data_IF_421349208309
#
_entry.id   IF_421349208309
#
_cell.length_a   1.000
_cell.length_b   1.000
_cell.length_c   1.000
_cell.angle_alpha   90.00
_cell.angle_beta   90.00
_cell.angle_gamma   90.00
#
_symmetry.space_group_name_H-M   'P 1'
#
loop_
_entity.id
_entity.type
_entity.pdbx_description
1 polymer ?
#
# COMPACT_ATOMS: atom_id res chain seq x y z
N UNK A 1 19.96 7.96 9.85
CA UNK A 1 19.69 9.28 10.86
C UNK A 1 18.25 9.77 10.21
N UNK A 2 17.80 9.96 9.15
CA UNK A 2 16.25 10.45 8.82
C UNK A 2 15.42 9.57 8.92
N UNK A 3 15.50 7.94 8.76
CA UNK A 3 14.50 6.73 8.89
C UNK A 3 14.42 6.84 10.70
N UNK A 4 15.10 7.06 11.61
CA UNK A 4 15.42 6.96 13.07
C UNK A 4 14.47 7.79 13.55
N UNK A 5 14.67 9.05 12.74
CA UNK A 5 13.46 9.96 13.61
C UNK A 5 11.96 9.92 13.23
N UNK A 6 12.12 9.85 11.85
CA UNK A 6 10.36 9.40 11.27
C UNK A 6 9.84 8.50 12.17
N UNK A 7 10.41 7.19 12.56
CA UNK A 7 9.36 6.23 13.15
C UNK A 7 9.39 6.69 14.89
N UNK A 8 10.30 7.69 15.45
CA UNK A 8 10.19 7.81 16.49
C UNK A 8 9.04 9.03 16.69
N UNK A 9 8.98 9.48 15.69
CA UNK A 9 7.97 10.21 15.18
C UNK A 9 5.88 9.53 15.48
N UNK A 10 6.44 8.46 14.84
CA UNK A 10 5.05 7.60 14.87
C UNK A 10 4.74 7.32 16.09
N UNK A 11 5.45 6.84 16.91
CA UNK A 11 5.02 6.51 18.52
C UNK A 11 4.71 7.88 19.07
N UNK A 12 5.28 8.98 18.81
CA UNK A 12 4.81 10.06 19.26
C UNK A 12 3.60 10.14 19.29
N UNK A 13 3.22 10.25 17.67
CA UNK A 13 2.11 10.51 17.10
C UNK A 13 1.08 9.80 17.72
N UNK A 14 0.85 8.09 17.65
CA UNK A 14 0.45 7.19 18.33
C UNK A 14 -0.64 7.92 19.84
N UNK A 15 0.55 8.09 20.79
CA UNK A 15 0.94 8.11 22.22
C UNK A 15 0.15 9.51 22.33
N UNK A 16 0.23 10.54 21.81
CA UNK A 16 -0.02 11.87 21.68
C UNK A 16 -1.45 12.31 20.98
N UNK A 17 -1.78 11.59 20.26
CA UNK A 17 -3.24 11.34 19.70
C UNK A 17 -4.39 11.49 20.52
N UNK A 18 -4.43 10.79 21.21
CA UNK A 18 -5.93 10.65 22.06
C UNK A 18 -6.77 10.01 21.86
N UNK A 19 -6.36 9.38 20.85
CA UNK A 19 -7.44 8.59 20.46
C UNK A 19 -7.08 6.94 21.03
N UNK A 20 -8.24 6.17 20.84
CA UNK A 20 -7.61 4.81 21.74
C UNK A 20 -7.36 3.74 21.05
N UNK A 21 -6.50 2.97 20.86
CA UNK A 21 -5.34 2.44 20.27
C UNK A 21 -6.58 1.40 19.77
N UNK A 22 -7.60 0.80 19.82
CA UNK A 22 -8.64 0.18 19.36
C UNK A 22 -9.05 0.71 18.36
N UNK A 23 -8.71 2.05 18.13
CA UNK A 23 -9.85 3.00 16.97
C UNK A 23 -8.74 3.63 15.81
N UNK A 24 -7.34 2.83 16.28
CA UNK A 24 -6.06 2.89 15.56
C UNK A 24 -6.12 1.90 14.50
N UNK A 25 -5.71 1.82 13.41
CA UNK A 25 -5.19 0.72 12.04
C UNK A 25 -3.86 1.22 11.75
N UNK A 26 -3.14 0.52 12.71
CA UNK A 26 -1.75 0.46 12.26
C UNK A 26 -1.28 -0.24 11.26
N UNK A 27 -0.56 -0.05 10.38
CA UNK A 27 0.05 -0.95 9.44
C UNK A 27 1.70 -1.00 9.41
N UNK A 28 2.46 -1.77 9.26
CA UNK A 28 3.95 -1.78 8.74
C UNK A 28 4.38 -3.11 7.88
N UNK A 29 5.52 -2.73 7.60
CA UNK A 29 5.78 -3.69 6.89
C UNK A 29 7.67 -4.54 6.96
N UNK A 30 7.76 -5.76 6.42
CA UNK A 30 8.57 -6.67 6.89
C UNK A 30 9.31 -6.44 5.31
N UNK A 31 11.01 -6.21 5.59
CA UNK A 31 11.72 -5.70 4.43
C UNK A 31 12.19 -6.86 4.15
N UNK A 32 12.62 -6.66 2.87
CA UNK A 32 13.62 -7.97 2.34
C UNK A 32 14.79 -8.49 3.13
N UNK A 33 15.30 -7.75 3.69
CA UNK A 33 16.85 -8.42 4.87
C UNK A 33 16.03 -9.43 5.50
N UNK A 34 15.11 -9.30 5.98
CA UNK A 34 14.22 -10.22 7.08
C UNK A 34 13.25 -11.05 6.49
N UNK A 35 12.99 -11.27 5.38
CA UNK A 35 12.13 -12.02 4.83
C UNK A 35 12.70 -13.68 5.02
N UNK A 36 12.51 -14.44 5.69
CA UNK A 36 12.35 -15.59 5.97
C UNK A 36 11.39 -15.97 7.53
N UNK A 37 11.66 -17.44 7.45
CA UNK A 37 10.42 -17.54 9.02
C UNK A 37 11.27 -17.15 9.94
N UNK A 38 12.13 -17.32 10.69
CA UNK A 38 12.96 -17.13 12.00
C UNK A 38 13.02 -15.28 11.92
N UNK A 39 13.68 -14.95 10.96
CA UNK A 39 13.40 -13.62 10.93
C UNK A 39 12.25 -12.40 10.92
N UNK A 40 11.20 -13.05 10.21
CA UNK A 40 9.74 -12.67 10.26
C UNK A 40 9.35 -12.11 11.36
N UNK A 41 9.57 -13.18 12.29
CA UNK A 41 9.24 -13.11 13.25
C UNK A 41 9.89 -12.41 15.14
N UNK A 42 11.02 -11.93 14.25
CA UNK A 42 12.59 -11.33 14.92
C UNK A 42 11.63 -9.55 14.38
N UNK A 43 11.49 -9.45 13.21
CA UNK A 43 11.17 -8.07 12.83
C UNK A 43 9.88 -7.64 13.16
N UNK A 44 8.72 -8.46 13.20
CA UNK A 44 7.66 -8.25 13.52
C UNK A 44 7.45 -7.81 15.32
N UNK A 45 8.50 -8.69 16.49
CA UNK A 45 8.45 -8.20 17.91
C UNK A 45 9.39 -7.35 17.80
N UNK A 46 10.49 -6.20 16.83
CA UNK A 46 11.45 -5.26 16.91
C UNK A 46 10.24 -4.37 16.57
N UNK A 47 8.97 -4.45 15.32
CA UNK A 47 8.16 -3.13 14.92
C UNK A 47 6.88 -2.98 15.95
N UNK A 48 6.90 -3.89 17.10
CA UNK A 48 5.92 -3.34 18.33
C UNK A 48 6.57 -3.10 18.74
N UNK A 49 8.03 -3.10 19.42
CA UNK A 49 8.94 -2.69 20.45
C UNK A 49 9.42 -1.56 20.13
N UNK A 50 9.36 -1.04 18.91
CA UNK A 50 9.95 -0.07 18.44
C UNK A 50 8.34 1.24 18.21
N UNK A 51 7.32 0.90 18.10
CA UNK A 51 6.23 1.69 17.87
C UNK A 51 5.64 1.63 19.65
N UNK A 52 5.83 0.79 20.69
CA UNK A 52 5.42 0.38 21.71
C UNK A 52 3.94 0.10 21.68
N UNK A 53 3.72 -1.18 20.73
CA UNK A 53 2.90 -1.81 20.67
C UNK A 53 2.48 -3.40 21.16
N UNK A 54 1.66 -3.54 21.36
CA UNK A 54 1.02 -4.92 21.56
C UNK A 54 0.39 -6.13 20.58
N UNK A 55 0.33 -5.37 19.74
CA UNK A 55 -0.22 -5.96 18.25
C UNK A 55 -0.08 -4.87 17.27
N UNK A 56 -0.63 -5.63 15.98
CA UNK A 56 -0.51 -4.86 15.05
C UNK A 56 -1.70 -4.78 14.18
N UNK A 57 -2.49 -4.03 13.26
CA UNK A 57 -3.57 -4.13 12.52
C UNK A 57 -3.50 -5.07 11.68
N UNK A 58 -2.53 -4.51 10.67
CA UNK A 58 -1.83 -5.28 9.25
C UNK A 58 0.13 -5.49 9.51
N UNK A 59 0.15 -6.32 9.07
CA UNK A 59 1.64 -6.61 8.76
C UNK A 59 1.78 -7.05 7.05
N UNK A 60 2.74 -6.62 6.37
CA UNK A 60 2.85 -6.91 5.13
C UNK A 60 4.19 -7.25 5.00
N UNK A 61 4.62 -7.88 3.59
CA UNK A 61 5.43 -8.54 3.13
C UNK A 61 6.04 -7.02 2.02
N UNK A 62 6.99 -6.46 2.18
CA UNK A 62 6.93 -4.99 1.37
C UNK A 62 7.53 -5.49 0.27
N UNK A 63 8.29 -6.86 -0.42
CA UNK A 63 8.26 -6.50 -1.69
C UNK A 63 8.44 -8.38 -1.63
N UNK A 64 8.10 -8.90 -2.99
CA UNK A 64 8.07 -10.08 -3.32
C UNK A 64 9.67 -11.12 -3.46
N UNK A 65 10.67 -10.92 -2.81
CA UNK A 65 11.83 -11.33 -2.81
C UNK A 65 12.53 -12.14 -1.60
N UNK A 66 13.39 -12.81 -1.98
CA UNK A 66 13.67 -13.42 -0.95
C UNK A 66 12.72 -14.75 -0.44
N UNK A 67 13.15 -15.59 0.86
CA UNK A 67 12.22 -16.51 1.52
C UNK A 67 10.69 -15.96 2.02
N UNK A 68 9.44 -15.34 1.25
CA UNK A 68 8.90 -14.50 1.17
C UNK A 68 7.47 -15.39 1.54
N UNK A 69 7.53 -16.50 1.15
CA UNK A 69 6.99 -17.93 1.28
C UNK A 69 7.56 -18.51 2.77
N UNK A 70 8.35 -18.57 3.32
CA UNK A 70 8.83 -18.45 4.62
C UNK A 70 8.41 -17.44 5.67
N UNK A 71 8.68 -16.57 5.18
CA UNK A 71 8.41 -15.20 6.01
C UNK A 71 6.55 -14.66 6.54
N UNK A 72 5.78 -15.42 5.37
CA UNK A 72 4.36 -15.46 5.55
C UNK A 72 3.61 -16.79 6.33
N UNK A 73 4.31 -17.28 6.22
CA UNK A 73 3.77 -18.74 7.28
C UNK A 73 4.36 -18.28 8.94
N UNK A 74 5.95 -17.54 8.81
CA UNK A 74 5.35 -16.61 10.79
C UNK A 74 4.42 -16.17 10.74
N UNK A 75 3.76 -15.41 9.87
CA UNK A 75 3.25 -14.08 10.22
C UNK A 75 2.23 -15.01 10.00
N UNK A 76 1.51 -16.30 9.36
CA UNK A 76 0.53 -17.08 9.70
C UNK A 76 0.37 -16.94 10.92
N UNK A 77 1.19 -17.72 11.93
CA UNK A 77 1.49 -17.81 13.48
C UNK A 77 1.38 -16.77 14.32
N UNK A 78 1.68 -15.90 13.64
CA UNK A 78 1.84 -14.70 14.63
C UNK A 78 -0.07 -14.28 14.56
N UNK A 79 -0.57 -14.22 13.33
CA UNK A 79 -1.87 -14.18 13.14
C UNK A 79 -2.66 -15.10 14.11
N UNK A 80 -2.50 -16.01 13.96
CA UNK A 80 -2.86 -17.23 14.52
C UNK A 80 -2.73 -16.94 16.18
N UNK A 81 -1.98 -16.56 16.72
CA UNK A 81 -1.53 -16.15 18.40
C UNK A 81 -2.53 -14.72 18.47
N UNK A 82 -2.97 -13.81 17.80
CA UNK A 82 -3.52 -12.74 17.93
C UNK A 82 -2.50 -11.40 17.84
N UNK A 83 -1.10 -11.85 17.43
CA UNK A 83 -0.22 -10.65 17.61
C UNK A 83 -0.67 -10.01 16.33
N UNK A 84 -0.35 -10.41 15.11
CA UNK A 84 -0.92 -9.78 13.80
C UNK A 84 -2.65 -10.07 14.06
N UNK A 85 -3.56 -8.65 13.51
CA UNK A 85 -4.83 -8.86 13.34
C UNK A 85 -5.36 -9.55 11.76
N UNK A 86 -4.23 -8.83 10.63
CA UNK A 86 -4.37 -9.30 9.25
C UNK A 86 -3.19 -8.87 8.77
N UNK A 87 -2.94 -10.02 7.67
CA UNK A 87 -1.27 -10.67 6.90
C UNK A 87 -1.96 -9.95 5.48
N UNK A 88 -0.57 -9.82 4.87
CA UNK A 88 -0.74 -9.72 3.47
C UNK A 88 0.47 -9.09 3.00
N UNK A 89 0.94 -8.35 1.96
CA UNK A 89 1.73 -8.13 0.70
C UNK A 89 1.57 -7.22 0.21
N UNK A 90 2.86 -6.69 -0.41
CA UNK A 90 2.84 -5.37 -1.60
C UNK A 90 3.84 -5.99 -2.61
N UNK A 91 3.08 -5.55 -3.84
CA UNK A 91 4.01 -5.55 -4.84
C UNK A 91 4.19 -7.02 -5.31
N UNK A 92 2.87 -7.94 -5.03
CA UNK A 92 2.46 -9.26 -5.75
C UNK A 92 1.98 -9.64 -6.93
N UNK A 93 2.38 -9.06 -8.18
CA UNK A 93 2.08 -8.72 -9.71
C UNK A 93 1.24 -9.94 -9.31
N UNK A 94 -0.06 -10.45 -10.76
CA UNK A 94 -0.63 -11.24 -10.35
C UNK A 94 -0.17 -13.19 -10.65
N UNK A 95 1.09 -13.67 -11.02
CA UNK A 95 1.61 -14.50 -11.26
C UNK A 95 1.88 -14.59 -9.48
N UNK A 96 2.44 -13.74 -9.37
CA UNK A 96 3.19 -14.08 -8.01
C UNK A 96 2.26 -14.12 -6.96
N UNK A 97 1.42 -13.45 -6.65
CA UNK A 97 0.14 -13.88 -6.20
C UNK A 97 -0.50 -14.90 -6.04
N UNK A 98 -1.13 -15.13 -7.13
CA UNK A 98 -1.63 -16.47 -7.18
C UNK A 98 -0.70 -17.79 -6.75
N UNK A 99 0.67 -17.81 -6.98
CA UNK A 99 1.26 -18.60 -6.54
C UNK A 99 1.88 -18.65 -5.07
N UNK A 100 1.25 -17.42 -4.47
CA UNK A 100 1.21 -17.76 -2.79
C UNK A 100 0.13 -18.24 -2.50
N UNK A 101 -1.36 -17.87 -2.86
CA UNK A 101 -2.46 -17.93 -2.39
C UNK A 101 -2.34 -19.23 -2.75
N UNK A 102 -2.10 -20.05 -3.58
CA UNK A 102 -2.08 -21.28 -3.30
C UNK A 102 -1.13 -22.54 -2.55
N UNK A 103 -0.44 -21.52 -2.29
CA UNK A 103 0.84 -22.09 -1.47
C UNK A 103 0.50 -22.03 0.00
N UNK A 104 0.05 -20.95 0.55
CA UNK A 104 -0.52 -20.42 1.73
C UNK A 104 -1.78 -20.90 2.56
N UNK A 105 -1.86 -21.21 3.92
CA UNK A 105 -3.26 -21.60 4.12
C UNK A 105 -4.31 -19.96 4.82
N UNK A 106 -3.19 -19.17 5.01
CA UNK A 106 -4.13 -17.85 5.01
C UNK A 106 -4.13 -16.62 3.95
N UNK A 107 -5.40 -16.73 2.95
CA UNK A 107 -4.98 -15.72 1.91
C UNK A 107 -4.49 -14.09 2.56
N UNK A 108 -4.08 -13.78 1.48
CA UNK A 108 -3.62 -12.14 2.38
C UNK A 108 -4.69 -11.43 1.97
N UNK A 109 -4.75 -10.82 3.44
CA UNK A 109 -5.60 -9.41 3.58
C UNK A 109 -6.20 -8.28 2.59
N UNK A 110 -4.57 -8.15 2.15
CA UNK A 110 -4.48 -6.88 1.79
C UNK A 110 -3.21 -7.26 0.25
N UNK A 111 -3.47 -6.80 -0.74
CA UNK A 111 -1.96 -6.59 -1.50
C UNK A 111 -1.99 -5.15 -1.81
N UNK A 112 -0.82 -4.54 -1.71
CA UNK A 112 -0.61 -2.96 -1.64
C UNK A 112 0.31 -2.95 -2.55
N UNK A 113 0.06 -2.54 -4.02
CA UNK A 113 0.47 -2.36 -5.19
C UNK A 113 0.75 -0.47 -5.81
N UNK A 114 1.45 -0.45 -6.87
CA UNK A 114 1.42 0.99 -7.50
C UNK A 114 -0.08 1.00 -7.86
N UNK A 115 -0.66 1.82 -7.86
CA UNK A 115 -2.14 2.14 -8.52
C UNK A 115 -1.77 3.52 -8.62
N UNK A 116 -2.50 3.81 -9.94
CA UNK A 116 -3.03 5.22 -10.38
C UNK A 116 -3.69 5.64 -11.50
N UNK A 117 -4.10 6.55 -11.81
CA UNK A 117 -4.07 6.50 -13.27
C UNK A 117 -3.65 6.34 -15.04
N UNK A 118 -2.51 6.40 -14.52
CA UNK A 118 -1.59 6.14 -15.40
C UNK A 118 -0.78 4.54 -15.70
N UNK A 119 -0.78 3.90 -14.15
CA UNK A 119 -0.70 2.66 -14.11
C UNK A 119 -2.32 1.94 -13.54
N UNK A 120 -3.06 1.84 -13.93
CA UNK A 120 -4.45 0.72 -13.27
C UNK A 120 -4.31 -0.35 -12.92
N UNK A 121 -3.47 -1.23 -13.20
CA UNK A 121 -3.60 -2.54 -13.10
C UNK A 121 -4.68 -3.48 -12.75
N UNK A 122 -5.65 -3.07 -13.78
CA UNK A 122 -6.84 -4.47 -14.12
C UNK A 122 -6.71 -5.73 -13.99
N UNK A 123 -5.45 -6.61 -15.05
CA UNK A 123 -5.47 -7.63 -13.96
C UNK A 123 -5.05 -8.60 -12.86
N UNK A 124 -4.26 -7.33 -11.93
CA UNK A 124 -3.78 -7.30 -10.31
C UNK A 124 -5.75 -6.89 -9.96
N UNK A 125 -6.32 -6.17 -10.27
CA UNK A 125 -7.66 -5.61 -9.21
C UNK A 125 -8.61 -6.61 -9.68
N UNK A 126 -8.59 -8.02 -10.82
CA UNK A 126 -9.00 -8.79 -11.61
C UNK A 126 -9.00 -10.40 -10.21
N UNK A 127 -7.57 -10.33 -9.91
CA UNK A 127 -7.30 -11.56 -9.54
C UNK A 127 -7.76 -11.09 -7.95
N UNK A 128 -6.86 -10.40 -7.50
CA UNK A 128 -7.27 -9.86 -6.05
C UNK A 128 -9.06 -10.05 -5.99
N UNK A 129 -10.04 -9.69 -6.66
CA UNK A 129 -11.11 -9.81 -6.25
C UNK A 129 -11.45 -11.37 -6.45
N UNK A 130 -11.04 -11.67 -7.28
CA UNK A 130 -11.26 -13.37 -7.41
C UNK A 130 -10.90 -14.59 -5.94
N UNK A 131 -9.60 -13.90 -5.23
CA UNK A 131 -9.15 -14.05 -4.01
C UNK A 131 -9.64 -13.58 -2.90
N UNK A 132 -10.71 -12.82 -3.16
CA UNK A 132 -11.01 -11.64 -1.89
C UNK A 132 -10.32 -10.84 -1.03
N UNK A 133 -8.91 -10.74 -2.06
CA UNK A 133 -8.05 -9.54 -1.63
C UNK A 133 -8.15 -8.07 -1.59
N UNK A 134 -8.13 -7.39 -0.54
CA UNK A 134 -8.10 -6.09 -0.54
C UNK A 134 -7.07 -5.53 -0.87
N UNK A 135 -8.06 -4.62 -2.51
CA UNK A 135 -6.30 -3.62 -3.13
C UNK A 135 -5.92 -2.34 -2.58
N UNK A 136 -4.82 -2.31 -1.98
CA UNK A 136 -4.60 -1.12 -1.52
C UNK A 136 -3.48 -0.60 -2.53
N UNK A 137 -3.69 0.91 -2.71
CA UNK A 137 -2.54 2.05 -3.69
C UNK A 137 -1.37 2.59 -3.26
N UNK A 138 0.06 2.09 -3.13
CA UNK A 138 0.72 3.17 -3.10
C UNK A 138 1.11 3.92 -4.61
N UNK A 139 1.67 5.16 -4.13
CA UNK A 139 1.62 6.26 -5.09
C UNK A 139 0.34 6.59 -5.63
N UNK A 140 -0.04 6.87 -5.11
CA UNK A 140 -2.07 6.95 -5.98
C UNK A 140 -1.86 8.74 -6.26
N UNK A 141 -0.90 9.14 -6.56
CA UNK A 141 -0.40 10.59 -7.12
C UNK A 141 0.79 10.09 -7.87
N UNK A 142 0.96 8.92 -8.22
CA UNK A 142 2.18 8.75 -9.44
C UNK A 142 3.44 9.07 -8.93
N UNK A 143 3.58 9.55 -7.78
CA UNK A 143 5.05 10.39 -6.97
C UNK A 143 5.23 11.92 -7.39
N UNK A 144 4.11 12.40 -7.65
CA UNK A 144 4.12 13.50 -9.02
C UNK A 144 4.34 13.46 -9.97
N UNK A 145 4.88 12.25 -10.51
CA UNK A 145 4.85 12.63 -12.23
C UNK A 145 3.74 12.48 -13.02
N UNK A 146 4.04 12.39 -13.85
CA UNK A 146 2.84 12.75 -15.60
C UNK A 146 1.99 14.30 -14.86
N UNK A 147 2.61 15.16 -14.68
CA UNK A 147 1.68 16.44 -13.86
C UNK A 147 0.42 16.25 -13.39
N UNK A 148 0.25 15.13 -12.40
CA UNK A 148 -1.08 14.35 -12.33
C UNK A 148 -1.53 15.51 -11.65
N UNK A 149 -1.46 16.51 -11.15
CA UNK A 149 -1.70 17.28 -10.15
C UNK A 149 -2.73 18.64 -11.24
N UNK A 150 -2.10 18.76 -12.04
CA UNK A 150 -2.47 19.51 -13.41
C UNK A 150 -3.09 18.78 -15.11
N UNK A 151 -2.66 17.80 -14.40
CA UNK A 151 -3.00 17.07 -15.58
C UNK A 151 -4.65 17.25 -16.53
N UNK A 152 -4.66 17.62 -17.61
CA UNK A 152 -5.85 18.31 -18.40
C UNK A 152 -7.36 17.22 -18.60
N UNK A 153 -7.03 16.06 -18.46
CA UNK A 153 -8.20 14.92 -18.22
C UNK A 153 -8.65 15.57 -16.64
N UNK A 154 -7.85 14.82 -16.05
CA UNK A 154 -8.30 14.98 -14.35
C UNK A 154 -8.67 16.33 -14.23
N UNK A 155 -8.38 17.74 -14.51
CA UNK A 155 -8.52 18.77 -14.04
C UNK A 155 -9.90 19.11 -14.57
N UNK A 156 -10.07 18.43 -16.33
CA UNK A 156 -11.69 18.90 -16.41
C UNK A 156 -12.72 18.28 -15.76
N UNK A 157 -12.55 16.63 -15.88
CA UNK A 157 -13.08 16.31 -14.61
C UNK A 157 -13.66 16.95 -13.23
N UNK A 158 -12.35 17.39 -12.64
CA UNK A 158 -12.60 17.63 -11.21
C UNK A 158 -13.24 19.02 -11.19
N UNK A 159 -12.93 20.01 -12.51
CA UNK A 159 -14.12 21.30 -12.47
C UNK A 159 -15.34 20.71 -12.61
N UNK A 160 -15.70 19.89 -13.12
CA UNK A 160 -17.26 19.13 -12.98
C UNK A 160 -17.94 19.39 -11.61
N UNK A 161 -17.08 18.92 -10.79
CA UNK A 161 -17.66 18.57 -9.06
C UNK A 161 -16.86 19.46 -7.93
N UNK A 162 -16.32 20.44 -8.61
CA UNK A 162 -15.60 21.81 -7.61
C UNK A 162 -14.54 20.96 -6.94
N UNK A 163 -13.91 20.01 -7.50
CA UNK A 163 -12.74 19.25 -6.87
C UNK A 163 -11.42 19.62 -7.56
N UNK A 164 -10.65 19.16 -7.16
CA UNK A 164 -8.72 19.24 -7.54
C UNK A 164 -8.49 17.81 -8.55
N UNK A 165 -7.59 17.73 -8.89
CA UNK A 165 -7.06 16.54 -10.01
C UNK A 165 -6.59 15.56 -8.88
N UNK A 166 -5.97 15.44 -7.80
CA UNK A 166 -5.76 15.00 -6.65
C UNK A 166 -6.66 14.51 -5.87
N UNK A 167 -7.67 14.78 -5.85
CA UNK A 167 -9.15 14.07 -5.53
C UNK A 167 -9.91 13.60 -6.20
N UNK A 168 -9.78 14.03 -7.73
CA UNK A 168 -10.52 12.82 -8.57
C UNK A 168 -9.78 11.72 -8.33
N UNK A 169 -8.53 11.51 -8.47
CA UNK A 169 -7.59 10.76 -8.65
C UNK A 169 -7.71 9.27 -7.76
N UNK A 170 -7.82 10.35 -6.37
CA UNK A 170 -8.43 9.39 -4.70
C UNK A 170 -9.48 8.60 -5.45
N UNK A 171 -10.45 9.68 -5.60
CA UNK A 171 -12.03 9.26 -6.00
C UNK A 171 -12.18 8.25 -6.91
N UNK A 172 -11.57 7.74 -8.15
CA UNK A 172 -11.50 7.06 -9.06
C UNK A 172 -10.49 5.61 -8.54
N UNK A 173 -9.66 5.82 -7.71
CA UNK A 173 -9.52 4.59 -6.61
C UNK A 173 -10.22 4.02 -6.01
N UNK A 174 -11.03 5.22 -5.37
CA UNK A 174 -12.31 4.58 -3.93
C UNK A 174 -13.54 4.09 -4.88
N UNK A 175 -13.85 4.47 -5.57
CA UNK A 175 -14.65 3.64 -7.05
C UNK A 175 -14.62 2.66 -7.48
N UNK A 176 -13.40 2.04 -7.24
CA UNK A 176 -12.71 0.86 -7.68
C UNK A 176 -12.67 -0.06 -6.75
N UNK A 177 -13.17 0.43 -5.37
CA UNK A 177 -13.12 -0.63 -4.36
C UNK A 177 -11.34 -0.97 -3.42
N UNK A 178 -10.84 0.35 -4.61
CA UNK A 178 -8.80 0.62 -3.92
C UNK A 178 -9.43 1.67 -2.74
N UNK A 179 -8.46 0.63 -1.95
CA UNK A 179 -7.69 1.55 -0.61
C UNK A 179 -7.09 2.42 -1.16
N UNK A 180 -6.95 3.83 -0.59
CA UNK A 180 -5.60 4.75 -0.75
C UNK A 180 -4.87 5.38 0.43
N UNK A 181 -3.50 5.54 0.19
CA UNK A 181 -3.00 6.01 1.35
C UNK A 181 -1.82 7.68 1.06
N UNK A 182 -2.68 8.33 0.98
CA UNK A 182 -1.90 9.67 0.26
C UNK A 182 -1.34 10.39 1.21
N UNK A 183 0.58 10.58 1.00
CA UNK A 183 0.83 11.09 2.12
C UNK A 183 1.35 12.21 2.10
N UNK A 184 0.85 13.26 2.74
CA UNK A 184 1.40 14.59 2.96
C UNK A 184 1.68 15.39 4.23
N UNK A 185 2.51 16.12 4.50
CA UNK A 185 2.94 16.94 5.76
C UNK A 185 2.02 18.11 5.47
N UNK A 186 1.04 18.76 4.62
CA UNK A 186 0.72 20.21 4.63
C UNK A 186 -1.05 19.70 4.93
N UNK A 187 -1.68 20.11 6.18
CA UNK A 187 -2.48 20.62 6.69
C UNK A 187 -4.07 20.18 5.58
N UNK A 188 -3.50 21.02 4.79
CA UNK A 188 -4.70 21.79 3.84
C UNK A 188 -4.60 20.52 2.37
N UNK A 189 -3.85 19.86 2.22
CA UNK A 189 -3.86 18.62 1.43
C UNK A 189 -4.23 17.33 2.18
N UNK A 190 -3.79 17.79 3.38
CA UNK A 190 -4.23 16.07 4.30
C UNK A 190 -6.27 16.19 4.16
N UNK A 191 -6.41 17.54 4.83
CA UNK A 191 -8.26 17.71 4.38
C UNK A 191 -9.01 17.46 3.20
N UNK A 192 -8.05 18.22 2.29
CA UNK A 192 -8.56 18.10 0.55
C UNK A 192 -8.78 16.61 0.36
N UNK A 193 -7.23 15.64 0.63
CA UNK A 193 -7.59 13.68 0.17
C UNK A 193 -8.46 13.41 1.01
N UNK A 194 -8.98 13.97 2.15
CA UNK A 194 -10.49 13.30 2.96
C UNK A 194 -11.60 13.57 2.34
N UNK A 195 -11.38 14.75 1.84
CA UNK A 195 -12.99 15.20 1.54
C UNK A 195 -13.23 14.79 -0.47
N UNK A 196 -12.66 13.55 -0.35
CA UNK A 196 -13.63 12.81 -1.79
C UNK A 196 -14.88 12.07 -1.26
N UNK A 197 -15.53 12.20 -0.65
CA UNK A 197 -16.85 11.07 -0.26
C UNK A 197 -18.01 11.51 -0.72
N UNK A 198 -18.27 13.05 -1.16
CA UNK A 198 -19.12 14.22 -1.61
C UNK A 198 -19.54 14.16 -3.05
N UNK A 199 -18.84 13.46 -3.48
CA UNK A 199 -18.78 13.42 -4.80
C UNK A 199 -18.80 12.05 -5.63
N UNK A 200 -19.19 11.81 -6.81
CA UNK A 200 -19.29 10.51 -7.39
C UNK A 200 -18.81 10.66 -9.15
N UNK A 201 -17.70 10.16 -9.65
CA UNK A 201 -17.23 10.26 -11.17
C UNK A 201 -18.10 9.32 -11.73
N UNK A 202 -18.82 9.89 -12.84
CA UNK A 202 -19.47 9.05 -13.59
C UNK A 202 -18.96 8.37 -14.41
N UNK A 203 -20.04 7.10 -15.02
CA UNK A 203 -19.26 6.31 -15.94
C UNK A 203 -18.28 6.87 -17.07
N UNK A 204 -18.34 7.71 -17.82
CA UNK A 204 -17.87 8.78 -18.65
C UNK A 204 -16.42 9.51 -18.00
N UNK A 205 -16.84 9.99 -16.99
CA UNK A 205 -15.25 9.82 -16.02
C UNK A 205 -14.51 8.98 -16.21
N UNK A 206 -14.71 8.04 -15.25
CA UNK A 206 -13.99 6.35 -15.53
C UNK A 206 -13.49 6.20 -17.03
N UNK A 207 -14.04 5.93 -17.77
CA UNK A 207 -13.65 5.96 -19.18
C UNK A 207 -13.00 6.87 -19.55
N UNK A 208 -13.04 7.96 -19.37
CA UNK A 208 -12.24 9.06 -19.92
C UNK A 208 -10.35 8.77 -19.05
N UNK A 209 -10.64 8.44 -17.65
CA UNK A 209 -9.72 8.18 -16.61
C UNK A 209 -8.73 6.88 -17.33
N UNK A 210 -10.05 5.76 -17.47
CA UNK A 210 -9.52 4.45 -18.13
C UNK A 210 -8.36 4.57 -19.48
N UNK A 211 -8.43 5.68 -19.82
CA UNK A 211 -8.12 5.89 -21.57
C UNK A 211 -6.33 6.56 -20.94
N UNK A 212 -5.92 6.99 -19.88
CA UNK A 212 -4.92 7.43 -19.27
C UNK A 212 -3.46 6.23 -18.83
N UNK A 213 -4.24 4.84 -18.97
CA UNK A 213 -3.12 3.85 -18.43
C UNK A 213 -1.97 3.49 -19.49
N UNK A 214 -1.22 3.58 -18.99
CA UNK A 214 0.43 3.40 -19.66
C UNK A 214 0.69 1.75 -19.80
N UNK A 215 -0.32 0.90 -18.99
CA UNK A 215 -0.11 -0.25 -19.22
C UNK A 215 0.90 -0.79 -18.20
N UNK A 216 1.72 -0.07 -17.85
CA UNK A 216 3.20 0.05 -17.40
C UNK A 216 3.90 1.01 -15.89
N UNK A 217 4.44 0.13 -15.56
CA UNK A 217 5.32 1.45 -14.76
C UNK A 217 6.09 2.10 -14.88
N UNK A 218 6.50 3.54 -15.15
CA UNK A 218 6.97 4.22 -15.31
C UNK A 218 8.24 4.94 -13.78
N UNK A 219 7.83 4.07 -12.55
CA UNK A 219 8.35 4.56 -11.16
C UNK A 219 9.43 3.72 -11.01
N UNK A 220 8.80 2.11 -11.17
CA UNK A 220 9.89 0.93 -10.62
C UNK A 220 8.88 -0.52 -11.85
N UNK A 221 10.18 -1.05 -11.73
CA UNK A 221 9.96 -2.13 -12.53
C UNK A 221 10.71 -3.52 -11.15
N UNK A 222 9.56 -3.75 -10.85
CA UNK A 222 10.06 -5.58 -10.10
C UNK A 222 10.72 -6.41 -10.48
N UNK A 223 10.19 -6.49 -12.07
CA UNK A 223 10.71 -7.76 -13.07
C UNK A 223 12.27 -7.32 -13.75
N UNK A 224 13.06 -5.92 -13.33
CA UNK A 224 14.41 -5.69 -13.37
C UNK A 224 15.20 -6.15 -13.06
N UNK A 225 15.93 -7.14 -13.53
CA UNK A 225 17.19 -8.25 -12.20
C UNK A 225 18.26 -7.03 -11.43
N UNK A 226 18.20 -5.86 -11.76
CA UNK A 226 19.24 -4.49 -11.47
C UNK A 226 18.21 -4.05 -10.47
N UNK A 227 17.35 -3.65 -10.45
CA UNK A 227 16.20 -3.76 -9.55
C UNK A 227 16.20 -4.45 -8.27
N UNK A 228 16.05 -5.41 -8.61
CA UNK A 228 15.99 -7.07 -7.50
C UNK A 228 17.28 -7.09 -6.75
N UNK A 229 18.46 -7.08 -7.49
CA UNK A 229 19.68 -6.77 -6.94
C UNK A 229 19.87 -5.71 -5.94
N UNK A 230 19.66 -4.60 -6.34
CA UNK A 230 20.16 -3.23 -5.27
C UNK A 230 18.83 -3.52 -4.40
N UNK A 231 17.78 -4.26 -4.07
CA UNK A 231 16.92 -4.05 -3.25
C UNK A 231 17.23 -5.18 -2.24
N UNK A 232 17.92 -6.41 -2.77
CA UNK A 232 18.84 -7.35 -2.13
C UNK A 232 19.66 -6.81 -1.03
N UNK A 233 20.79 -5.89 -1.64
CA UNK A 233 21.62 -5.42 -1.24
C UNK A 233 21.13 -4.15 -0.53
N UNK A 234 20.11 -3.28 -0.30
CA UNK A 234 19.78 -2.73 0.03
C UNK A 234 18.97 -2.88 2.34
N UNK A 235 20.35 -2.72 2.68
CA UNK A 235 20.39 -3.11 4.34
C UNK A 235 18.82 -1.41 4.59
N UNK A 236 18.65 -1.67 5.63
CA UNK A 236 17.63 -0.24 6.49
C UNK A 236 17.87 -0.67 7.46
N UNK A 237 18.15 -1.82 8.38
CA UNK A 237 18.83 -1.61 9.77
C UNK A 237 19.98 -2.75 10.13
N UNK A 238 20.98 -2.80 10.95
CA UNK A 238 21.71 -3.52 11.05
C UNK A 238 21.65 -4.93 11.32
#
# INVERSE_FOLDING_TARGET
MKKQSARRSETAAIRNSGVPRSELFITTKLWVQDASYENAKKAVQTSLNKLGLDYLDLYLIHQPMGDYVGAYRAMEELYKEGTLRAIGVCNFYPARLADLCETVQVIPAVNQVELHPFFQQENALSLMKEYQICPEAWGPFAEGNFGIFTHPVLTAIGKKYGKSAAQVALRWNTQRGVVVIPKSVHKERMEQNMNIWDFSLSEEDMHEIYRLDLGHSEIVNHDDPGFVKMLHNLKIHD
#
